data_IF_072345097798
#
_entry.id   IF_072345097798
#
_cell.length_a   1.000
_cell.length_b   1.000
_cell.length_c   1.000
_cell.angle_alpha   90.00
_cell.angle_beta   90.00
_cell.angle_gamma   90.00
#
_symmetry.space_group_name_H-M   'P 1'
#
loop_
_entity.id
_entity.type
_entity.pdbx_description
1 polymer ?
#
# COMPACT_ATOMS: atom_id res chain seq x y z
N UNK A 1 -4.53 -11.32 -7.97
CA UNK A 1 -5.05 -9.98 -7.94
C UNK A 1 -3.70 -9.09 -8.44
N UNK A 2 -3.73 -8.81 -9.11
CA UNK A 2 -3.07 -7.32 -10.13
C UNK A 2 -3.94 -5.97 -10.48
N UNK A 3 -3.77 -4.93 -8.98
CA UNK A 3 -4.87 -3.76 -8.79
C UNK A 3 -4.06 -2.53 -10.29
N UNK A 4 -3.04 -2.95 -10.92
CA UNK A 4 -2.66 -1.71 -11.69
C UNK A 4 -2.64 -2.53 -13.04
N UNK A 5 -2.95 -4.14 -13.39
CA UNK A 5 -2.86 -4.78 -14.58
C UNK A 5 -1.15 -4.54 -15.16
N UNK A 6 -0.10 -4.51 -14.56
CA UNK A 6 0.97 -4.47 -15.09
C UNK A 6 1.59 -5.78 -15.50
N UNK A 7 2.06 -6.24 -16.74
CA UNK A 7 2.96 -7.46 -17.06
C UNK A 7 3.39 -8.35 -15.76
N UNK A 8 3.28 -9.35 -15.54
CA UNK A 8 4.49 -9.75 -14.31
C UNK A 8 5.60 -9.99 -14.95
N UNK A 9 6.03 -10.28 -16.19
CA UNK A 9 7.31 -10.40 -16.47
C UNK A 9 8.61 -8.93 -15.92
N UNK A 10 7.57 -7.65 -15.78
CA UNK A 10 8.24 -6.69 -15.47
C UNK A 10 8.98 -6.58 -14.03
N UNK A 11 8.02 -7.71 -13.09
CA UNK A 11 8.67 -7.58 -12.44
C UNK A 11 10.16 -8.09 -11.70
N UNK A 12 10.69 -9.27 -13.05
CA UNK A 12 11.94 -9.66 -12.53
C UNK A 12 13.57 -8.54 -12.46
N UNK A 13 12.94 -7.29 -13.14
CA UNK A 13 14.58 -6.57 -13.07
C UNK A 13 14.73 -6.25 -11.11
N UNK A 14 13.55 -5.85 -10.68
CA UNK A 14 13.30 -5.36 -9.41
C UNK A 14 13.28 -6.60 -8.40
N UNK A 15 13.42 -7.63 -8.73
CA UNK A 15 13.58 -8.68 -7.95
C UNK A 15 15.54 -8.82 -7.66
N UNK A 16 15.97 -8.98 -9.00
CA UNK A 16 17.31 -8.58 -8.83
C UNK A 16 18.05 -7.62 -8.38
N UNK A 17 17.44 -6.18 -8.74
CA UNK A 17 17.65 -5.13 -7.81
C UNK A 17 17.59 -4.77 -6.09
N UNK A 18 16.87 -5.09 -6.27
CA UNK A 18 16.54 -5.40 -4.45
C UNK A 18 17.53 -6.41 -3.72
N UNK A 19 17.39 -7.71 -4.21
CA UNK A 19 18.81 -8.95 -4.45
C UNK A 19 20.03 -8.06 -3.91
N UNK A 20 20.45 -7.32 -5.06
CA UNK A 20 21.56 -6.89 -5.17
C UNK A 20 21.57 -5.83 -4.13
N UNK A 21 20.93 -4.54 -3.69
CA UNK A 21 21.01 -3.99 -2.93
C UNK A 21 21.27 -4.60 -1.48
N UNK A 22 20.18 -5.71 -1.06
CA UNK A 22 20.70 -6.33 -0.01
C UNK A 22 21.68 -7.52 -0.04
N UNK A 23 22.00 -8.22 -0.72
CA UNK A 23 22.98 -8.99 -0.98
C UNK A 23 24.66 -8.66 -0.77
N UNK A 24 24.65 -7.64 -1.92
CA UNK A 24 26.24 -6.75 -2.30
C UNK A 24 26.08 -5.33 -1.31
N UNK A 25 25.52 -4.77 -1.49
CA UNK A 25 25.35 -3.71 -0.77
C UNK A 25 25.24 -3.59 0.88
N UNK A 26 24.41 -4.65 1.21
CA UNK A 26 23.87 -5.03 3.08
C UNK A 26 23.23 -3.56 3.31
N UNK A 27 22.26 -3.33 2.74
CA UNK A 27 21.07 -2.55 3.05
C UNK A 27 19.93 -3.31 3.40
N UNK A 28 19.28 -3.12 4.89
CA UNK A 28 18.28 -3.70 5.62
C UNK A 28 17.19 -3.73 4.54
N UNK A 29 16.44 -5.27 4.23
CA UNK A 29 15.52 -4.69 3.33
C UNK A 29 13.87 -3.87 4.36
N UNK A 30 13.92 -3.42 5.47
CA UNK A 30 13.05 -2.50 5.76
C UNK A 30 13.25 -1.03 5.76
N UNK A 31 14.71 -0.84 5.38
CA UNK A 31 15.13 0.32 5.27
C UNK A 31 14.69 0.37 3.62
N UNK A 32 14.80 -0.29 2.88
CA UNK A 32 14.26 -0.18 1.26
C UNK A 32 12.96 -0.27 1.30
N UNK A 33 11.98 -0.92 1.91
CA UNK A 33 10.71 -0.46 1.84
C UNK A 33 9.98 0.60 2.61
N UNK A 34 10.44 1.28 4.03
CA UNK A 34 10.54 2.62 4.13
C UNK A 34 10.76 3.66 2.73
N UNK A 35 12.14 3.75 1.93
CA UNK A 35 12.91 4.34 0.92
C UNK A 35 11.52 4.20 -0.24
N UNK A 36 11.08 2.82 -0.38
CA UNK A 36 9.88 2.81 -1.26
C UNK A 36 8.52 3.47 -1.09
N UNK A 37 8.22 3.37 0.37
CA UNK A 37 6.92 3.99 0.84
C UNK A 37 6.88 5.46 0.77
N UNK A 38 8.05 6.20 0.53
CA UNK A 38 8.62 7.29 0.76
C UNK A 38 9.08 7.63 -0.65
N UNK A 39 8.81 6.85 -1.81
CA UNK A 39 9.32 7.56 -2.58
C UNK A 39 7.92 8.25 -3.76
N UNK A 40 8.64 9.40 -4.76
CA UNK A 40 7.82 9.72 -5.77
C UNK A 40 7.97 9.14 -6.93
N UNK A 41 8.58 8.30 -6.73
CA UNK A 41 8.91 7.35 -8.58
C UNK A 41 7.80 6.83 -9.03
N UNK A 42 8.26 6.75 -10.13
CA UNK A 42 6.61 5.88 -10.73
C UNK A 42 6.22 4.52 -10.10
N UNK A 43 4.63 4.69 -10.23
CA UNK A 43 3.55 3.65 -9.49
C UNK A 43 4.42 2.57 -9.90
N UNK A 44 4.64 1.81 -10.79
CA UNK A 44 5.33 0.77 -11.42
C UNK A 44 6.42 -0.04 -11.00
N UNK A 45 7.41 1.24 -10.35
CA UNK A 45 8.89 0.98 -9.59
C UNK A 45 8.19 0.86 -8.17
N UNK A 46 7.31 1.71 -7.55
CA UNK A 46 7.09 1.67 -6.23
C UNK A 46 6.57 -0.09 -5.77
N UNK A 47 4.97 -0.32 -6.84
CA UNK A 47 4.73 -1.16 -6.98
C UNK A 47 5.32 -2.43 -6.51
N UNK A 48 6.52 -3.04 -7.86
CA UNK A 48 7.02 -4.20 -7.77
C UNK A 48 8.25 -4.27 -6.68
N UNK A 49 9.15 -2.90 -6.56
CA UNK A 49 9.99 -2.75 -5.29
C UNK A 49 9.01 -3.55 -4.20
N UNK A 50 7.64 -3.07 -3.62
CA UNK A 50 7.44 -3.56 -2.56
C UNK A 50 6.30 -4.76 -2.52
N UNK A 51 6.29 -5.44 -3.30
CA UNK A 51 5.73 -7.08 -3.64
C UNK A 51 7.33 -7.60 -3.40
N UNK A 52 8.36 -7.37 -4.33
CA UNK A 52 9.63 -7.81 -3.80
C UNK A 52 9.76 -8.15 -2.29
N UNK A 53 9.98 -6.86 -2.18
CA UNK A 53 10.13 -6.92 -0.45
C UNK A 53 9.28 -7.83 0.68
N UNK A 54 8.59 -7.88 0.52
CA UNK A 54 7.25 -8.43 0.95
C UNK A 54 7.21 -10.20 0.62
N UNK A 55 7.37 -10.73 -0.52
CA UNK A 55 6.72 -12.09 -0.67
C UNK A 55 8.46 -12.48 -1.04
N UNK A 56 9.32 -11.76 -1.36
CA UNK A 56 11.29 -12.17 -1.39
C UNK A 56 12.27 -12.52 -0.49
N UNK A 57 11.76 -10.91 0.46
CA UNK A 57 12.29 -10.85 1.77
C UNK A 57 11.32 -10.26 2.91
N UNK A 58 10.18 -11.01 2.79
CA UNK A 58 9.52 -11.05 4.01
C UNK A 58 9.42 -9.96 5.28
N UNK A 59 9.53 -8.76 4.42
CA UNK A 59 9.05 -7.55 5.05
C UNK A 59 7.71 -7.42 5.22
N UNK A 60 7.47 -6.99 6.81
CA UNK A 60 6.08 -6.95 7.33
C UNK A 60 4.77 -5.90 6.52
N UNK A 61 4.20 -6.21 5.93
CA UNK A 61 3.64 -4.78 5.43
C UNK A 61 2.37 -4.78 6.25
N UNK A 62 2.64 -4.68 7.52
CA UNK A 62 1.58 -4.26 9.04
C UNK A 62 2.77 -3.69 9.80
N UNK A 63 3.89 -3.33 9.70
CA UNK A 63 4.89 -2.63 10.55
C UNK A 63 4.38 -1.49 11.01
N UNK A 64 4.86 -1.07 12.27
CA UNK A 64 4.58 0.31 12.48
C UNK A 64 5.79 1.31 11.71
N UNK A 65 5.10 2.02 11.06
CA UNK A 65 6.01 2.99 10.27
C UNK A 65 6.38 4.61 10.95
N UNK A 66 5.20 5.33 11.32
CA UNK A 66 5.13 6.22 12.02
C UNK A 66 4.37 6.09 13.20
N UNK A 67 4.60 7.47 13.87
CA UNK A 67 3.15 7.68 14.69
C UNK A 67 2.31 9.01 14.32
N UNK A 68 1.28 9.21 14.51
CA UNK A 68 0.29 10.27 14.30
C UNK A 68 0.53 11.34 15.59
N UNK A 69 0.14 12.58 15.57
CA UNK A 69 -0.12 13.83 16.61
C UNK A 69 -0.43 13.06 17.83
N UNK A 70 -1.56 12.02 17.78
CA UNK A 70 -2.63 11.64 18.78
C UNK A 70 -1.66 10.43 19.24
N UNK A 71 -0.15 10.08 18.97
CA UNK A 71 0.44 9.09 19.07
C UNK A 71 -0.13 7.54 18.59
N UNK A 72 -1.08 7.34 17.56
CA UNK A 72 -1.37 6.14 17.47
C UNK A 72 -0.63 5.54 16.23
N UNK A 73 -0.36 4.83 15.79
CA UNK A 73 0.44 3.80 14.89
C UNK A 73 -0.09 3.97 13.51
N UNK A 74 0.75 4.66 12.98
CA UNK A 74 0.81 4.83 11.72
C UNK A 74 0.86 3.12 11.03
N UNK A 75 0.32 2.56 9.38
CA UNK A 75 0.89 1.14 9.43
C UNK A 75 1.17 1.66 7.57
N UNK A 76 1.65 1.00 6.98
CA UNK A 76 2.02 1.21 5.30
C UNK A 76 0.86 1.36 4.73
N UNK A 77 0.09 0.90 4.94
CA UNK A 77 -1.04 1.13 3.84
C UNK A 77 -2.14 2.58 4.01
N UNK A 78 -2.19 3.19 5.72
CA UNK A 78 -2.36 4.28 5.38
C UNK A 78 -1.07 5.51 5.13
N UNK A 79 0.06 5.40 5.63
CA UNK A 79 1.12 6.17 4.59
C UNK A 79 1.12 5.98 3.47
N UNK A 80 0.68 5.05 2.56
CA UNK A 80 0.77 5.09 0.99
C UNK A 80 0.03 5.81 0.35
N UNK A 81 -1.53 6.07 1.49
CA UNK A 81 -2.31 6.99 1.14
C UNK A 81 -1.73 8.29 1.70
N UNK A 82 -1.06 8.37 2.63
CA UNK A 82 -0.74 9.80 3.14
C UNK A 82 0.65 10.81 2.14
N UNK A 83 1.10 9.37 1.35
CA UNK A 83 2.10 9.78 0.80
C UNK A 83 1.68 9.98 -1.02
N UNK A 84 0.43 9.51 -1.34
CA UNK A 84 0.19 9.56 -2.86
C UNK A 84 0.64 8.22 -3.41
N UNK A 85 1.38 7.35 -2.53
CA UNK A 85 1.74 6.27 -3.13
C UNK A 85 1.47 5.19 -3.73
N UNK A 86 0.58 5.68 -5.18
CA UNK A 86 -0.52 4.55 -5.63
C UNK A 86 0.26 2.92 -6.03
N UNK A 87 1.31 3.39 -6.40
CA UNK A 87 1.92 2.26 -6.27
C UNK A 87 2.13 0.72 -5.23
N UNK A 88 2.56 2.03 -4.38
CA UNK A 88 3.08 1.06 -2.72
C UNK A 88 1.34 0.80 -2.24
N UNK A 89 0.67 1.19 -2.36
CA UNK A 89 -1.02 1.14 -2.10
C UNK A 89 -1.46 0.25 -2.29
N UNK A 90 -1.66 -0.21 -3.92
CA UNK A 90 -1.67 -1.56 -4.51
C UNK A 90 -1.29 -2.46 -4.20
N UNK A 91 0.24 -2.51 -4.15
CA UNK A 91 1.31 -3.80 -3.38
C UNK A 91 0.49 -4.71 -1.87
N UNK A 92 0.08 -3.38 -1.45
CA UNK A 92 -0.17 -3.31 -0.07
C UNK A 92 -1.41 -4.17 0.33
N UNK A 93 -2.27 -3.58 -0.59
CA UNK A 93 -3.81 -4.30 -0.66
C UNK A 93 -3.65 -5.57 -1.12
N UNK A 94 -3.15 -6.14 -2.33
CA UNK A 94 -2.85 -7.02 -3.14
C UNK A 94 -2.80 -8.48 -1.97
N UNK A 95 -1.82 -7.64 -0.84
CA UNK A 95 -0.80 -8.44 0.33
C UNK A 95 -1.44 -8.49 1.53
N UNK A 96 -3.24 -7.97 1.56
CA UNK A 96 -3.98 -7.93 2.60
C UNK A 96 -3.10 -7.27 3.61
N UNK A 97 -2.36 -6.05 3.68
CA UNK A 97 -1.77 -5.32 4.87
C UNK A 97 -2.79 -4.87 5.58
N UNK A 98 -4.09 -5.19 5.69
CA UNK A 98 -4.63 -4.32 6.94
C UNK A 98 -5.03 -5.54 7.69
N UNK A 99 -5.89 -5.46 8.96
CA UNK A 99 -6.60 -6.15 9.67
C UNK A 99 -8.17 -5.76 9.48
N UNK A 100 -8.82 -7.02 9.32
CA UNK A 100 -10.77 -7.00 8.71
C UNK A 100 -10.49 -6.94 7.67
N UNK A 101 -11.73 -6.82 7.26
CA UNK A 101 -12.25 -6.60 5.75
C UNK A 101 -12.63 -5.07 5.56
N UNK A 102 -13.00 -4.88 4.25
CA UNK A 102 -13.05 -3.61 3.60
C UNK A 102 -14.13 -2.25 4.57
N UNK A 103 -14.91 -3.12 5.20
CA UNK A 103 -15.51 -2.12 5.93
C UNK A 103 -14.96 -1.58 7.39
N UNK A 104 -13.89 -2.24 7.87
CA UNK A 104 -13.33 -2.71 9.56
C UNK A 104 -12.21 -1.13 9.16
N UNK A 105 -11.92 -0.92 10.42
CA UNK A 105 -11.46 0.65 11.09
C UNK A 105 -9.79 0.90 9.81
N UNK A 106 -9.11 -0.12 9.72
CA UNK A 106 -7.78 0.00 8.67
C UNK A 106 -7.93 0.80 7.55
N UNK A 107 -9.41 -0.04 6.71
CA UNK A 107 -9.06 0.02 5.24
C UNK A 107 -10.23 0.95 5.26
N UNK A 108 -10.94 1.52 5.77
CA UNK A 108 -11.97 2.63 6.04
C UNK A 108 -10.88 3.92 6.45
N UNK A 109 -10.15 3.81 7.36
CA UNK A 109 -9.34 4.88 7.51
C UNK A 109 -7.98 5.38 5.97
N UNK A 110 -7.99 4.57 4.96
CA UNK A 110 -7.22 4.93 4.09
C UNK A 110 -7.87 5.38 3.34
N UNK A 111 -9.10 4.44 2.87
CA UNK A 111 -10.15 5.29 2.18
C UNK A 111 -10.56 6.68 2.73
N UNK A 112 -10.57 7.06 4.09
CA UNK A 112 -11.19 8.52 4.18
C UNK A 112 -9.67 9.36 3.47
N UNK A 113 -8.43 8.35 3.80
CA UNK A 113 -7.01 9.70 3.89
C UNK A 113 -7.69 9.84 2.49
N UNK A 114 -7.52 8.90 1.43
CA UNK A 114 -7.57 8.90 0.02
C UNK A 114 -8.29 10.21 -0.19
N UNK A 115 -9.70 9.82 0.07
CA UNK A 115 -10.83 10.66 0.17
C UNK A 115 -10.46 12.56 -0.03
N UNK A 116 -10.19 12.52 1.57
CA UNK A 116 -9.63 13.86 2.51
C UNK A 116 -8.50 14.20 1.22
N UNK A 117 -7.22 14.06 0.95
CA UNK A 117 -6.45 14.41 -0.07
C UNK A 117 -6.87 14.45 -1.67
N UNK A 118 -8.09 14.17 -1.69
CA UNK A 118 -8.93 14.67 -3.51
C UNK A 118 -8.00 13.32 -4.22
N UNK A 119 -6.72 12.99 -3.62
CA UNK A 119 -6.05 11.49 -4.75
C UNK A 119 -7.22 10.69 -5.15
N UNK A 120 -7.79 10.98 -6.40
CA UNK A 120 -8.78 10.47 -7.57
C UNK A 120 -7.78 8.78 -7.43
N UNK A 121 -6.25 8.66 -8.08
CA UNK A 121 -5.78 7.45 -8.15
C UNK A 121 -5.54 6.17 -7.01
N UNK A 122 -5.26 7.00 -5.72
CA UNK A 122 -5.25 6.30 -3.97
C UNK A 122 -6.80 5.68 -4.23
N UNK A 123 -7.88 6.65 -4.41
CA UNK A 123 -9.33 6.13 -4.29
C UNK A 123 -9.84 5.11 -4.92
N UNK A 124 -9.19 5.20 -6.16
CA UNK A 124 -9.71 4.55 -7.41
C UNK A 124 -8.88 2.75 -7.48
N UNK A 125 -7.72 3.01 -6.48
CA UNK A 125 -7.76 0.97 -6.76
C UNK A 125 -7.87 1.07 -5.68
N UNK A 126 -8.21 1.56 -4.44
CA UNK A 126 -9.20 1.09 -2.83
C UNK A 126 -10.30 0.76 -3.40
N UNK A 127 -10.98 1.40 -3.91
CA UNK A 127 -12.40 1.14 -4.68
C UNK A 127 -12.15 -0.25 -5.75
N UNK A 128 -11.50 -0.51 -6.47
CA UNK A 128 -11.14 -1.59 -7.24
C UNK A 128 -10.80 -3.03 -6.23
N UNK A 129 -9.96 -2.64 -5.58
CA UNK A 129 -9.80 -3.45 -4.33
C UNK A 129 -11.26 -4.22 -3.99
N UNK A 130 -11.75 -3.05 -3.33
CA UNK A 130 -13.23 -3.69 -2.90
C UNK A 130 -14.29 -4.26 -3.83
N UNK A 131 -13.88 -3.68 -4.88
CA UNK A 131 -14.71 -4.36 -6.28
C UNK A 131 -14.21 -5.81 -6.36
N UNK A 132 -12.96 -6.32 -6.69
CA UNK A 132 -12.39 -7.31 -6.83
C UNK A 132 -12.64 -8.63 -6.09
N UNK A 133 -12.69 -7.99 -4.18
CA UNK A 133 -12.93 -8.85 -2.98
C UNK A 133 -14.94 -8.89 -3.32
N UNK A 134 -15.44 -8.29 -4.10
CA UNK A 134 -17.38 -8.31 -3.81
C UNK A 134 -17.72 -7.49 -3.04
N UNK A 135 -17.69 -6.93 -2.79
CA UNK A 135 -17.94 -5.86 -1.35
C UNK A 135 -17.48 -4.30 -1.42
N UNK A 136 -17.65 -3.91 -3.40
CA UNK A 136 -17.66 -2.19 -3.07
C UNK A 136 -19.17 -1.75 -2.91
N UNK A 137 -20.05 -2.05 -3.14
CA UNK A 137 -21.58 -1.55 -2.36
C UNK A 137 -21.50 -1.44 -1.16
N UNK A 138 -21.36 -2.13 -0.20
CA UNK A 138 -20.94 -2.55 0.95
C UNK A 138 -19.94 -1.18 1.92
N UNK A 139 -18.95 -1.63 0.94
CA UNK A 139 -17.83 -0.61 1.56
C UNK A 139 -17.75 1.19 0.88
N UNK A 140 -19.10 1.33 0.04
CA UNK A 140 -19.12 2.55 -0.52
C UNK A 140 -20.17 3.53 0.63
N UNK A 141 -21.29 1.95 1.22
CA UNK A 141 -22.20 2.48 2.13
C UNK A 141 -21.52 3.40 3.64
N UNK A 142 -20.44 2.56 3.57
CA UNK A 142 -19.53 2.79 4.97
C UNK A 142 -18.96 4.16 4.97
N UNK A 143 -17.89 4.02 3.78
CA UNK A 143 -17.97 5.43 3.34
C UNK A 143 -18.81 6.82 3.88
N UNK A 144 -19.77 6.67 2.83
CA UNK A 144 -20.62 7.65 2.95
C UNK A 144 -20.80 8.10 4.45
N UNK A 145 -21.66 6.94 5.30
CA UNK A 145 -22.15 7.09 6.39
C UNK A 145 -21.07 7.56 7.70
N UNK A 146 -19.48 7.63 7.68
CA UNK A 146 -18.70 7.68 8.42
C UNK A 146 -18.35 8.98 8.55
N UNK A 147 -18.66 9.61 10.03
CA UNK A 147 -18.13 10.98 10.48
C UNK A 147 -16.89 11.31 10.33
N UNK A 148 -16.71 13.12 9.51
CA UNK A 148 -15.49 13.31 9.14
C UNK A 148 -14.93 14.00 10.33
N UNK A 149 -14.66 12.89 11.53
CA UNK A 149 -13.93 13.18 12.58
C UNK A 149 -11.99 13.32 12.05
#
# INVERSE_FOLDING_TARGET
MNLLNLPEDTRAPFSKTVQTLIQKHKIDPNEIFMNVLESEEAPEMNYWMMKVLIQEHFVSPQQEVAKDAAGETVKPLQAACLLNNVGALAALLEANAFQGGVTDREFQLAARIASRQEDQGALGVIMKYAQEVGNLETFMRELQDAPIQ
#
